data_IF_620641544022
#
_entry.id   IF_620641544022
#
_cell.length_a   1.000
_cell.length_b   1.000
_cell.length_c   1.000
_cell.angle_alpha   90.00
_cell.angle_beta   90.00
_cell.angle_gamma   90.00
#
_symmetry.space_group_name_H-M   'P 1'
#
loop_
_entity.id
_entity.type
_entity.pdbx_description
1 polymer ?
#
# COMPACT_ATOMS: atom_id res chain seq x y z
N UNK A 1 12.10 -2.73 11.12
CA UNK A 1 10.86 -2.51 10.36
C UNK A 1 10.90 -1.45 9.88
N UNK A 2 10.49 -1.21 8.36
CA UNK A 2 11.07 -0.20 7.72
C UNK A 2 9.00 0.40 7.30
N UNK A 3 8.66 1.66 7.47
CA UNK A 3 7.66 2.28 7.25
C UNK A 3 7.67 3.15 6.30
N UNK A 4 7.12 3.34 4.89
CA UNK A 4 7.16 4.62 4.57
C UNK A 4 5.29 5.06 4.37
N UNK A 5 5.42 6.05 4.34
CA UNK A 5 4.31 7.00 4.26
C UNK A 5 3.90 7.36 2.43
N UNK A 6 2.99 7.16 1.24
CA UNK A 6 2.49 7.87 0.41
C UNK A 6 1.08 8.30 0.02
N UNK A 7 0.71 9.15 -0.57
CA UNK A 7 0.00 9.66 -1.23
C UNK A 7 -0.81 10.19 0.09
N UNK A 8 0.24 11.64 0.76
CA UNK A 8 -0.53 11.89 1.88
C UNK A 8 -0.40 11.52 2.88
N UNK A 9 0.02 10.34 3.72
CA UNK A 9 -0.46 9.40 4.78
C UNK A 9 -1.27 8.39 4.53
N UNK A 10 -2.29 8.68 3.49
CA UNK A 10 -3.26 7.56 2.82
C UNK A 10 -2.94 6.42 2.69
N UNK A 11 -1.69 6.09 2.10
CA UNK A 11 -1.24 4.76 2.23
C UNK A 11 0.20 4.46 3.10
N UNK A 12 -0.02 3.58 3.76
CA UNK A 12 0.92 3.12 4.69
C UNK A 12 1.54 1.57 3.79
N UNK A 13 2.80 1.76 3.65
CA UNK A 13 3.57 1.17 2.86
C UNK A 13 4.58 0.22 4.51
N UNK A 14 4.67 -0.69 4.40
CA UNK A 14 5.81 -1.49 5.47
C UNK A 14 6.47 -2.98 5.14
N UNK A 15 7.55 -2.96 5.71
CA UNK A 15 7.88 -4.31 5.63
C UNK A 15 8.86 -4.84 6.85
N UNK A 16 8.50 -6.00 7.68
CA UNK A 16 9.22 -6.77 8.79
C UNK A 16 11.03 -6.65 8.44
N UNK A 17 11.29 -7.38 7.58
CA UNK A 17 12.58 -7.98 7.52
C UNK A 17 13.17 -7.07 6.01
N UNK A 18 14.87 -6.54 6.06
CA UNK A 18 15.41 -6.79 4.89
C UNK A 18 15.47 -7.43 3.92
N UNK A 19 14.81 -7.14 2.54
CA UNK A 19 14.55 -7.99 1.59
C UNK A 19 13.32 -9.02 1.73
N UNK A 20 12.48 -8.80 2.53
CA UNK A 20 11.01 -9.80 2.97
C UNK A 20 10.02 -8.55 1.97
N UNK A 21 8.67 -8.82 1.67
CA UNK A 21 7.71 -9.07 0.98
C UNK A 21 7.16 -7.27 1.12
N UNK A 22 6.86 -6.13 0.42
CA UNK A 22 6.04 -4.54 0.97
C UNK A 22 5.11 -5.27 1.34
N UNK A 23 4.00 -4.65 2.12
CA UNK A 23 2.83 -4.96 2.52
C UNK A 23 2.73 -3.16 2.49
N UNK A 24 1.38 -3.21 1.83
CA UNK A 24 0.16 -1.84 1.92
C UNK A 24 -0.64 -2.08 3.13
N UNK A 25 -0.97 -0.92 3.42
CA UNK A 25 -2.36 -0.98 4.23
C UNK A 25 -2.93 0.71 3.32
N UNK A 26 -3.96 0.75 3.58
CA UNK A 26 -4.97 1.97 3.04
C UNK A 26 -6.23 1.89 3.79
N UNK A 27 -6.50 3.63 4.33
CA UNK A 27 -7.85 3.47 4.78
C UNK A 27 -8.77 4.40 3.70
N UNK A 28 -9.85 3.87 3.21
CA UNK A 28 -10.64 4.26 2.19
C UNK A 28 -12.04 4.11 2.85
N UNK A 29 -12.69 5.39 2.93
CA UNK A 29 -14.40 5.09 3.90
C UNK A 29 -14.73 4.38 5.49
N UNK A 30 -13.48 4.86 6.08
CA UNK A 30 -13.40 4.23 7.38
C UNK A 30 -13.20 2.62 7.37
N UNK A 31 -12.86 1.92 6.22
CA UNK A 31 -12.68 0.81 5.87
C UNK A 31 -11.02 0.76 5.96
N UNK A 32 -10.03 0.09 6.96
CA UNK A 32 -9.05 -0.39 6.13
C UNK A 32 -8.86 -1.30 4.99
N UNK A 33 -8.30 -1.40 3.72
CA UNK A 33 -7.88 -2.17 3.00
C UNK A 33 -6.24 -2.40 3.27
N UNK A 34 -5.86 -3.85 3.45
CA UNK A 34 -4.65 -4.15 3.38
C UNK A 34 -4.25 -5.21 2.37
N UNK A 35 -3.03 -5.18 1.57
CA UNK A 35 -2.65 -6.49 0.33
C UNK A 35 -1.17 -6.26 0.88
N UNK A 36 -0.73 -7.54 0.24
CA UNK A 36 0.71 -7.58 -0.03
C UNK A 36 1.20 -7.31 -1.24
N UNK A 37 2.03 -6.38 -1.01
CA UNK A 37 2.77 -5.86 -2.92
C UNK A 37 3.79 -6.82 -3.18
N UNK A 38 4.33 -7.95 -2.43
CA UNK A 38 5.13 -8.81 -3.07
C UNK A 38 5.69 -8.59 -3.61
N UNK A 39 6.26 -6.84 -3.60
CA UNK A 39 7.66 -6.46 -4.05
C UNK A 39 8.99 -6.32 -3.17
N UNK A 40 10.09 -6.31 -3.52
CA UNK A 40 11.23 -6.58 -2.69
C UNK A 40 12.06 -4.66 -2.84
N UNK A 41 11.26 -4.31 -4.16
CA UNK A 41 12.15 -2.63 -4.60
C UNK A 41 10.75 -2.26 -3.71
N UNK A 42 11.51 -0.72 -3.54
CA UNK A 42 11.20 0.35 -2.87
C UNK A 42 10.10 0.83 -3.89
N UNK A 43 10.48 1.17 -4.86
CA UNK A 43 10.10 1.98 -6.16
C UNK A 43 8.83 1.17 -7.03
N UNK A 44 8.94 -0.18 -7.12
CA UNK A 44 8.17 -0.86 -7.46
C UNK A 44 6.83 -1.02 -6.61
N UNK A 45 7.00 -1.18 -5.28
CA UNK A 45 6.29 -0.98 -4.36
C UNK A 45 5.31 0.11 -4.02
N UNK A 46 5.96 1.37 -4.32
CA UNK A 46 5.37 2.59 -4.11
C UNK A 46 4.55 2.43 -5.35
N UNK A 47 4.37 2.52 -6.76
CA UNK A 47 3.95 2.23 -7.47
C UNK A 47 2.47 1.37 -8.40
N UNK A 48 2.69 0.31 -7.39
CA UNK A 48 1.75 -0.77 -7.11
C UNK A 48 0.86 -0.23 -5.99
N UNK A 49 1.26 0.22 -5.08
CA UNK A 49 0.70 0.93 -3.69
C UNK A 49 -0.81 1.62 -4.67
N UNK A 50 -0.11 2.78 -5.46
CA UNK A 50 -0.36 4.07 -5.87
C UNK A 50 -1.75 3.22 -7.10
N UNK A 51 -1.20 2.48 -7.51
CA UNK A 51 -2.33 1.52 -8.74
C UNK A 51 -3.74 0.75 -7.99
N UNK A 52 -2.89 0.33 -7.04
CA UNK A 52 -3.87 -0.11 -5.93
C UNK A 52 -4.57 0.69 -5.60
N UNK A 53 -4.54 1.60 -5.09
CA UNK A 53 -5.10 2.60 -4.20
C UNK A 53 -6.31 3.03 -5.04
N UNK A 54 -5.85 3.79 -6.15
CA UNK A 54 -6.59 3.98 -7.39
C UNK A 54 -7.98 2.84 -7.79
N UNK A 55 -7.34 1.71 -8.31
CA UNK A 55 -8.35 0.76 -7.87
C UNK A 55 -9.08 0.65 -7.19
N UNK A 56 -8.89 0.40 -5.66
CA UNK A 56 -9.29 0.14 -4.36
C UNK A 56 -10.48 1.56 -3.91
N UNK A 57 -10.14 2.60 -4.62
CA UNK A 57 -10.55 3.83 -4.63
C UNK A 57 -12.02 3.25 -5.41
N UNK A 58 -11.75 2.94 -6.93
CA UNK A 58 -12.84 2.73 -7.92
C UNK A 58 -13.49 1.66 -7.75
N UNK A 59 -12.95 0.82 -6.65
CA UNK A 59 -14.21 -0.38 -6.01
C UNK A 59 -15.48 0.14 -5.18
N UNK A 60 -15.46 1.38 -4.55
CA UNK A 60 -16.50 1.51 -3.39
C UNK A 60 -17.15 2.41 -4.24
N UNK A 61 -17.55 2.74 -5.79
CA UNK A 61 -18.77 3.74 -6.03
C UNK A 61 -19.58 2.99 -6.85
N UNK A 62 -19.52 1.56 -6.60
CA UNK A 62 -21.19 0.84 -7.58
C UNK A 62 -22.19 0.55 -6.53
#
# INVERSE_FOLDING_TARGET
MTIHRILDDKVRLYRRAEGGSWHCSTFIDGKEYRKTTKRKDLAAAKEFAVAWYMCAACKNGG
#
